data_IF_897867925556
#
_entry.id   IF_897867925556
#
_cell.length_a   1.000
_cell.length_b   1.000
_cell.length_c   1.000
_cell.angle_alpha   90.00
_cell.angle_beta   90.00
_cell.angle_gamma   90.00
#
_symmetry.space_group_name_H-M   'P 1'
#
loop_
_entity.id
_entity.type
_entity.pdbx_description
1 polymer ?
#
# COMPACT_ATOMS: atom_id res chain seq x y z
N UNK A 1 -4.02 8.57 -15.34
CA UNK A 1 -4.56 8.83 -13.85
C UNK A 1 -4.40 7.68 -13.07
N UNK A 2 -3.79 7.78 -11.93
CA UNK A 2 -4.03 6.46 -11.03
C UNK A 2 -5.29 6.57 -10.52
N UNK A 3 -5.40 4.93 -10.73
CA UNK A 3 -6.78 4.57 -9.80
C UNK A 3 -6.35 3.98 -8.38
N UNK A 4 -7.10 4.03 -7.40
CA UNK A 4 -6.74 3.51 -6.19
C UNK A 4 -7.74 2.58 -5.61
N UNK A 5 -7.66 1.45 -5.29
CA UNK A 5 -8.57 0.34 -5.34
C UNK A 5 -7.80 -0.30 -3.64
N UNK A 6 -8.54 -0.07 -2.51
CA UNK A 6 -8.78 -0.51 -1.48
C UNK A 6 -8.92 -1.94 -1.19
N UNK A 7 -8.14 -2.43 -0.25
CA UNK A 7 -8.23 -3.95 -0.04
C UNK A 7 -8.26 -4.74 1.31
N UNK A 8 -8.79 -5.41 2.39
CA UNK A 8 -8.41 -5.48 3.92
C UNK A 8 -8.34 -6.84 3.95
N UNK A 9 -7.72 -8.38 2.88
CA UNK A 9 -7.77 -9.66 2.79
C UNK A 9 -7.26 -9.26 1.19
N UNK A 10 -6.81 -11.11 1.10
CA UNK A 10 -6.24 -11.43 -0.25
C UNK A 10 -7.28 -11.96 -0.77
N UNK A 11 -8.00 -10.86 -1.86
CA UNK A 11 -9.14 -11.37 -2.58
C UNK A 11 -8.86 -11.43 -4.08
N UNK A 12 -7.77 -12.82 -4.75
CA UNK A 12 -7.41 -12.46 -6.08
C UNK A 12 -8.24 -11.99 -7.03
N UNK A 13 -9.94 -12.28 -6.98
CA UNK A 13 -11.11 -12.04 -8.08
C UNK A 13 -10.91 -10.53 -7.82
N UNK A 14 -10.92 -9.52 -7.08
CA UNK A 14 -11.39 -8.09 -6.95
C UNK A 14 -9.51 -7.58 -7.35
N UNK A 15 -8.61 -8.18 -7.38
CA UNK A 15 -7.17 -7.69 -7.74
C UNK A 15 -7.37 -8.36 -9.60
N UNK A 16 -7.65 -8.80 -9.80
CA UNK A 16 -7.91 -9.28 -11.43
C UNK A 16 -9.09 -8.65 -12.06
N UNK A 17 -9.83 -8.05 -11.36
CA UNK A 17 -11.13 -6.75 -12.28
C UNK A 17 -10.39 -5.27 -12.08
N UNK A 18 -9.31 -5.15 -11.72
CA UNK A 18 -8.36 -4.14 -11.89
C UNK A 18 -7.50 -4.06 -13.03
N UNK A 19 -7.49 -2.88 -13.84
CA UNK A 19 -6.86 -2.92 -15.03
C UNK A 19 -5.13 -3.15 -14.27
N UNK A 20 -4.11 -2.59 -14.62
CA UNK A 20 -2.75 -2.25 -14.53
C UNK A 20 -2.19 -1.10 -14.04
N UNK A 21 -3.09 -0.49 -14.37
CA UNK A 21 -3.00 1.62 -13.99
C UNK A 21 -3.58 1.25 -12.44
N UNK A 22 -4.18 0.84 -12.06
CA UNK A 22 -4.72 0.85 -10.79
C UNK A 22 -3.58 0.42 -9.82
N UNK A 23 -3.57 0.88 -8.12
CA UNK A 23 -2.75 1.01 -7.31
C UNK A 23 -3.35 0.00 -6.09
N UNK A 24 -2.79 -1.34 -5.88
CA UNK A 24 -3.89 -1.96 -4.40
C UNK A 24 -3.21 -1.22 -3.69
N UNK A 25 -3.97 -1.01 -2.46
CA UNK A 25 -3.70 -0.26 -1.21
C UNK A 25 -4.49 -1.84 -0.25
N UNK A 26 -3.08 -2.37 0.69
CA UNK A 26 -4.05 -3.09 1.85
C UNK A 26 -4.14 -1.99 2.70
N UNK A 27 -5.18 -2.35 3.48
CA UNK A 27 -5.58 -1.65 4.96
C UNK A 27 -6.18 -2.96 5.40
N UNK A 28 -5.91 -2.92 7.21
CA UNK A 28 -6.66 -3.41 7.94
C UNK A 28 -6.58 -2.88 9.22
N UNK A 29 -7.64 -1.99 9.28
CA UNK A 29 -7.49 -1.64 10.85
C UNK A 29 -8.11 -2.45 11.75
N UNK A 30 -8.66 -3.36 11.42
CA UNK A 30 -9.48 -4.45 12.84
C UNK A 30 -8.39 -4.76 13.40
N UNK A 31 -7.07 -5.15 13.07
CA UNK A 31 -6.29 -5.28 14.12
C UNK A 31 -5.15 -4.50 14.45
N UNK A 32 -4.36 -4.77 15.53
CA UNK A 32 -3.18 -3.59 15.79
C UNK A 32 -1.96 -3.42 15.18
N UNK A 33 -1.73 -4.62 14.54
CA UNK A 33 -0.41 -5.40 13.57
C UNK A 33 -0.95 -5.84 12.54
N UNK A 34 0.23 -5.49 11.59
CA UNK A 34 -0.40 -6.27 10.15
C UNK A 34 0.67 -7.99 10.04
N UNK A 35 -0.10 -8.58 9.67
CA UNK A 35 0.00 -10.08 9.26
C UNK A 35 0.93 -9.82 8.20
N UNK A 36 2.25 -10.40 8.30
CA UNK A 36 3.33 -9.78 7.18
C UNK A 36 3.13 -11.35 5.95
N UNK A 37 2.86 -12.22 6.20
CA UNK A 37 2.46 -13.33 5.25
C UNK A 37 1.56 -12.51 4.68
N UNK A 38 0.17 -12.59 4.73
CA UNK A 38 -1.18 -12.01 4.06
C UNK A 38 -0.27 -11.06 2.96
N UNK A 39 0.74 -9.92 3.98
CA UNK A 39 0.95 -8.53 2.92
C UNK A 39 2.34 -9.63 2.02
N UNK A 40 3.04 -10.13 2.09
CA UNK A 40 3.88 -10.84 1.00
C UNK A 40 2.80 -11.71 0.26
N UNK A 41 1.91 -12.33 0.57
CA UNK A 41 0.85 -13.10 -0.30
C UNK A 41 0.45 -12.41 -1.58
N UNK A 42 -0.18 -11.01 -1.11
CA UNK A 42 -0.58 -9.86 -1.66
C UNK A 42 0.50 -9.65 -2.47
N UNK A 43 1.61 -9.13 -2.02
CA UNK A 43 2.67 -8.46 -3.06
C UNK A 43 2.78 -9.68 -4.26
N UNK A 44 3.56 -10.57 -3.93
CA UNK A 44 3.51 -11.89 -4.85
C UNK A 44 2.56 -11.87 -6.20
N UNK A 45 1.19 -11.82 -5.44
CA UNK A 45 0.20 -11.73 -7.11
C UNK A 45 0.39 -10.46 -7.66
N UNK A 46 0.16 -9.11 -6.84
CA UNK A 46 -0.01 -8.16 -7.32
C UNK A 46 1.15 -7.85 -8.27
N UNK A 47 2.23 -8.59 -8.12
CA UNK A 47 3.78 -8.51 -8.98
C UNK A 47 3.25 -9.13 -10.23
N UNK A 48 2.39 -10.39 -9.81
CA UNK A 48 2.59 -11.64 -11.40
C UNK A 48 1.59 -10.62 -11.99
N UNK A 49 0.71 -9.80 -11.46
CA UNK A 49 -0.35 -9.71 -12.31
C UNK A 49 -0.19 -7.83 -12.87
N UNK A 50 1.02 -7.57 -13.15
CA UNK A 50 1.96 -6.51 -13.04
C UNK A 50 1.22 -5.12 -12.34
N UNK A 51 0.61 -5.08 -11.53
CA UNK A 51 -0.14 -3.71 -10.16
C UNK A 51 0.94 -3.73 -9.11
N UNK A 52 0.83 -2.43 -9.09
CA UNK A 52 1.46 -1.56 -7.97
C UNK A 52 0.63 -2.38 -6.63
N UNK A 53 1.42 -2.82 -5.90
CA UNK A 53 1.09 -2.56 -4.62
C UNK A 53 1.51 -1.59 -3.00
N UNK A 54 0.94 -0.94 -2.74
CA UNK A 54 1.03 -0.42 -1.39
C UNK A 54 0.36 -1.03 -0.02
N UNK A 55 0.94 -0.61 1.22
CA UNK A 55 0.42 -0.82 2.40
C UNK A 55 0.03 0.93 3.59
N UNK A 56 -1.09 0.78 3.87
CA UNK A 56 -1.74 1.36 4.10
C UNK A 56 -1.50 2.23 5.87
N UNK A 57 -0.71 2.84 6.05
CA UNK A 57 -0.46 3.30 7.52
C UNK A 57 0.81 2.75 7.87
N UNK A 58 1.72 2.02 7.57
CA UNK A 58 2.89 1.36 8.22
C UNK A 58 3.86 1.49 7.15
N UNK A 59 4.35 3.04 6.49
CA UNK A 59 5.65 3.07 6.08
C UNK A 59 6.87 2.17 6.04
N UNK A 60 6.92 2.39 7.12
CA UNK A 60 8.76 1.04 7.66
C UNK A 60 8.51 -0.07 7.35
N UNK A 61 7.07 -0.73 7.82
CA UNK A 61 7.08 -2.18 7.13
C UNK A 61 6.40 -1.91 5.19
N UNK A 62 5.73 -1.29 5.07
CA UNK A 62 6.14 -1.27 3.43
C UNK A 62 7.12 -1.18 2.72
N UNK A 63 8.54 -0.71 3.41
CA UNK A 63 9.71 -0.49 3.20
C UNK A 63 10.60 -1.78 3.26
N UNK A 64 10.74 -2.34 4.31
CA UNK A 64 11.31 -3.58 5.06
C UNK A 64 10.55 -4.68 4.15
N UNK A 65 9.36 -4.13 3.59
CA UNK A 65 8.86 -6.06 2.47
C UNK A 65 9.16 -5.43 0.98
N UNK A 66 9.73 -4.09 1.06
CA UNK A 66 9.74 -4.16 -0.59
C UNK A 66 8.58 -3.98 -1.32
N UNK A 67 7.83 -3.09 -0.83
CA UNK A 67 6.56 -2.97 -1.37
C UNK A 67 7.10 -1.93 -2.33
N UNK A 68 5.50 -1.50 -3.22
CA UNK A 68 6.04 -0.66 -4.59
C UNK A 68 5.42 0.96 -3.48
N UNK A 69 5.23 0.86 -2.50
CA UNK A 69 4.37 2.44 -1.48
C UNK A 69 3.57 2.39 -0.50
N UNK A 70 3.75 3.32 -0.07
CA UNK A 70 2.52 3.25 1.39
C UNK A 70 1.53 4.25 1.38
N UNK A 71 0.56 4.16 1.77
CA UNK A 71 -0.46 4.86 1.29
C UNK A 71 -0.43 6.02 3.27
N UNK A 72 -0.52 7.13 3.66
CA UNK A 72 -1.05 7.39 4.78
C UNK A 72 -2.21 8.08 4.75
N UNK A 73 -3.54 7.41 6.05
CA UNK A 73 -4.75 7.62 5.63
C UNK A 73 -4.71 9.03 6.40
N UNK A 74 -5.86 9.91 6.19
CA UNK A 74 -6.23 10.90 6.53
C UNK A 74 -6.14 11.14 8.35
N UNK A 75 -6.55 9.80 9.42
CA UNK A 75 -6.42 10.24 10.16
C UNK A 75 -5.06 10.30 10.84
N UNK A 76 -4.07 9.62 9.80
CA UNK A 76 -2.30 9.79 10.49
C UNK A 76 -1.97 11.17 9.91
N UNK A 77 -1.44 11.94 10.90
CA UNK A 77 -1.13 13.40 11.28
C UNK A 77 0.24 13.36 11.39
N UNK A 78 0.94 12.35 11.47
CA UNK A 78 2.44 11.92 11.88
C UNK A 78 3.14 12.14 10.57
N UNK A 79 3.92 13.40 10.69
CA UNK A 79 4.73 13.65 8.81
C UNK A 79 5.96 12.82 9.12
N UNK A 80 6.57 11.83 10.35
CA UNK A 80 7.54 11.50 10.35
C UNK A 80 7.92 10.34 9.48
N UNK A 81 6.70 9.64 9.17
CA UNK A 81 6.74 8.68 7.50
C UNK A 81 7.33 9.52 6.66
N UNK A 82 7.82 10.75 6.61
CA UNK A 82 7.92 10.89 5.35
C UNK A 82 9.64 11.67 5.25
N UNK A 83 10.50 10.83 6.40
CA UNK A 83 11.59 11.07 6.60
C UNK A 83 12.78 9.76 6.39
N UNK A 84 11.50 8.55 6.22
CA UNK A 84 12.53 7.12 6.28
C UNK A 84 13.18 6.81 4.70
N UNK A 85 14.51 6.30 4.94
CA UNK A 85 14.70 6.31 3.23
C UNK A 85 14.23 4.87 2.81
N UNK A 86 14.03 5.15 1.72
CA UNK A 86 13.49 4.21 0.86
C UNK A 86 14.08 3.71 -0.76
N UNK A 87 13.79 3.01 -1.25
CA UNK A 87 14.68 3.00 -2.74
C UNK A 87 13.81 3.74 -4.01
N UNK A 88 14.59 3.61 -4.41
CA UNK A 88 14.29 4.85 -5.62
C UNK A 88 12.62 4.05 -6.45
N UNK A 89 11.61 4.75 -6.79
CA UNK A 89 10.65 4.17 -7.19
C UNK A 89 9.41 4.11 -5.97
N UNK A 90 9.85 4.13 -4.60
CA UNK A 90 8.75 3.79 -3.63
C UNK A 90 8.35 5.25 -3.52
N UNK A 91 6.53 5.12 -3.32
CA UNK A 91 5.61 6.26 -3.31
C UNK A 91 5.07 6.30 -1.70
N UNK A 92 5.53 7.42 -1.56
CA UNK A 92 4.14 7.51 -0.51
C UNK A 92 3.26 8.52 -0.72
N UNK A 93 1.81 8.19 -0.85
CA UNK A 93 1.11 8.70 -0.58
C UNK A 93 -0.04 8.99 0.13
N UNK A 94 -0.99 9.79 0.20
CA UNK A 94 -1.83 10.26 1.60
C UNK A 94 -3.29 10.54 0.84
N UNK A 95 -3.94 11.12 1.42
CA UNK A 95 -5.43 11.45 1.24
C UNK A 95 -4.79 13.06 0.52
N UNK A 96 -5.13 13.16 -0.27
CA UNK A 96 -4.06 13.80 -0.89
C UNK A 96 -4.70 15.29 -0.90
N UNK A 97 -5.02 15.85 -0.43
CA UNK A 97 -5.98 17.35 -0.46
C UNK A 97 -5.36 17.70 1.18
N UNK A 98 -5.18 16.80 1.96
CA UNK A 98 -4.74 17.19 3.05
C UNK A 98 -2.79 17.36 3.01
N UNK A 99 -2.29 16.85 2.08
CA UNK A 99 -0.93 17.30 2.06
C UNK A 99 -0.11 18.32 1.50
N UNK A 100 -0.79 19.19 1.12
CA UNK A 100 -0.52 20.81 0.65
C UNK A 100 0.46 21.35 1.75
#
# INVERSE_FOLDING_TARGET
MNKYYFINKLETNLIDKQNKETIIIYRNYSTKTYDEKVILKIKKYCKKKGVKFYLSNNVRLAIRLNLDGAYIPSFNKSFKNLNYSHKRGFEIIGSAHNLK
#
